data_IF_136910467467
#
_entry.id   IF_136910467467
#
_cell.length_a   1.000
_cell.length_b   1.000
_cell.length_c   1.000
_cell.angle_alpha   90.00
_cell.angle_beta   90.00
_cell.angle_gamma   90.00
#
_symmetry.space_group_name_H-M   'P 1'
#
loop_
_entity.id
_entity.type
_entity.pdbx_description
1 polymer ?
#
# COMPACT_ATOMS: atom_id res chain seq x y z
N UNK A 1 -19.89 -4.00 11.13
CA UNK A 1 -18.77 -3.45 10.12
C UNK A 1 -17.76 -2.30 10.28
N UNK A 2 -16.67 -2.52 9.45
CA UNK A 2 -15.24 -1.40 9.60
C UNK A 2 -15.55 -0.82 8.46
N UNK A 3 -14.89 0.40 8.32
CA UNK A 3 -14.98 1.61 6.67
C UNK A 3 -13.44 1.45 6.12
N UNK A 4 -13.33 0.70 5.14
CA UNK A 4 -11.85 1.19 4.73
C UNK A 4 -11.79 1.93 3.39
N UNK A 5 -11.08 2.24 3.15
CA UNK A 5 -10.81 2.92 1.97
C UNK A 5 -9.94 1.95 1.00
N UNK A 6 -10.41 1.97 -0.33
CA UNK A 6 -9.42 0.53 -1.10
C UNK A 6 -8.13 1.29 -1.55
N UNK A 7 -7.13 0.83 -1.14
CA UNK A 7 -5.38 0.99 -2.04
C UNK A 7 -5.49 1.19 -3.41
N UNK A 8 -6.89 0.66 -4.06
CA UNK A 8 -6.62 0.78 -5.75
C UNK A 8 -7.19 1.35 -5.97
N UNK A 9 -8.77 1.37 -5.23
CA UNK A 9 -9.45 2.85 -6.48
C UNK A 9 -9.91 3.73 -5.86
N UNK A 10 -9.89 3.59 -4.64
CA UNK A 10 -9.82 4.73 -3.20
C UNK A 10 -11.36 4.59 -3.15
N UNK A 11 -11.93 3.72 -3.44
CA UNK A 11 -13.42 3.08 -2.82
C UNK A 11 -13.40 3.31 -1.46
N UNK A 12 -14.28 3.74 -0.99
CA UNK A 12 -15.16 3.78 0.68
C UNK A 12 -15.66 1.97 0.47
N UNK A 13 -15.34 1.42 1.49
CA UNK A 13 -16.15 -0.18 1.27
C UNK A 13 -16.06 -0.55 2.57
N UNK A 14 -16.90 -1.33 3.40
CA UNK A 14 -17.28 -2.09 4.59
C UNK A 14 -16.45 -3.21 4.28
N UNK A 15 -15.88 -3.63 5.98
CA UNK A 15 -15.22 -4.86 6.19
C UNK A 15 -15.95 -5.63 7.04
N UNK A 16 -16.24 -7.12 7.34
CA UNK A 16 -16.69 -7.62 8.13
C UNK A 16 -15.54 -7.18 9.67
N UNK A 17 -16.50 -7.22 10.86
CA UNK A 17 -15.33 -7.29 12.03
C UNK A 17 -14.42 -7.61 12.00
N UNK A 18 -14.60 -9.23 11.57
CA UNK A 18 -13.73 -10.34 11.64
C UNK A 18 -12.11 -10.37 10.93
N UNK A 19 -12.54 -9.44 9.85
CA UNK A 19 -11.37 -9.63 8.92
C UNK A 19 -10.75 -8.33 8.81
N UNK A 20 -11.58 -7.31 9.59
CA UNK A 20 -10.68 -6.60 9.85
C UNK A 20 -9.68 -6.52 10.73
N UNK A 21 -9.88 -7.26 11.95
CA UNK A 21 -9.31 -7.41 12.82
C UNK A 21 -8.05 -8.81 12.42
N UNK A 22 -8.84 -8.99 11.59
CA UNK A 22 -7.02 -10.12 11.13
C UNK A 22 -6.44 -9.74 9.90
N UNK A 23 -6.87 -8.13 9.70
CA UNK A 23 -5.73 -7.25 8.86
C UNK A 23 -4.51 -6.97 9.42
N UNK A 24 -4.72 -6.62 10.73
CA UNK A 24 -3.72 -6.08 11.40
C UNK A 24 -3.54 -4.67 11.03
N UNK A 25 -4.35 -3.87 10.71
CA UNK A 25 -3.97 -2.46 10.41
C UNK A 25 -3.69 -2.41 8.67
N UNK A 26 -3.56 -3.26 8.15
CA UNK A 26 -3.35 -3.51 6.80
C UNK A 26 -4.45 -3.15 5.73
N UNK A 27 -4.28 -2.59 4.58
CA UNK A 27 -5.83 -1.88 3.77
C UNK A 27 -5.93 -3.45 3.07
N UNK A 28 -7.64 -2.91 3.17
CA UNK A 28 -8.29 -4.41 2.32
C UNK A 28 -8.50 -3.95 1.06
N UNK A 29 -8.74 -4.83 -0.10
CA UNK A 29 -9.15 -4.57 -1.45
C UNK A 29 -10.82 -4.84 -1.36
N UNK A 30 -11.59 -3.43 -2.26
CA UNK A 30 -13.36 -3.73 -2.41
C UNK A 30 -13.71 -4.84 -3.17
N UNK A 31 -12.60 -5.54 -4.04
CA UNK A 31 -13.57 -6.19 -4.69
C UNK A 31 -12.35 -7.33 -5.54
N UNK A 32 -12.25 -8.49 -6.06
CA UNK A 32 -11.38 -9.61 -7.06
C UNK A 32 -10.80 -9.27 -7.43
N UNK A 33 -11.25 -7.92 -8.65
CA UNK A 33 -10.64 -6.82 -9.58
C UNK A 33 -9.14 -6.03 -8.47
N UNK A 34 -9.90 -5.55 -7.86
CA UNK A 34 -8.65 -4.74 -7.39
C UNK A 34 -7.42 -5.48 -6.05
N UNK A 35 -8.23 -6.81 -5.68
CA UNK A 35 -7.28 -7.51 -4.70
C UNK A 35 -5.97 -8.14 -6.11
N UNK A 36 -6.64 -8.18 -7.57
CA UNK A 36 -5.34 -9.06 -8.43
C UNK A 36 -4.47 -7.97 -8.66
N UNK A 37 -4.69 -6.43 -8.60
CA UNK A 37 -4.06 -5.61 -9.10
C UNK A 37 -3.54 -5.24 -8.17
N UNK A 38 -3.65 -5.24 -6.40
CA UNK A 38 -3.10 -4.62 -5.75
C UNK A 38 -1.51 -5.34 -5.69
N UNK A 39 -1.22 -6.68 -5.88
CA UNK A 39 0.21 -6.93 -5.61
C UNK A 39 1.32 -6.32 -6.42
N UNK A 40 1.03 -5.87 -7.49
CA UNK A 40 1.70 -5.28 -8.58
C UNK A 40 1.75 -3.61 -8.31
N UNK A 41 0.68 -3.10 -7.93
CA UNK A 41 0.80 -1.89 -7.39
C UNK A 41 1.71 -1.45 -6.00
N UNK A 42 1.85 -2.31 -5.22
CA UNK A 42 2.43 -2.41 -4.04
C UNK A 42 4.05 -2.56 -3.97
N UNK A 43 4.18 -3.38 -4.56
CA UNK A 43 5.61 -3.29 -5.58
C UNK A 43 5.95 -2.43 -6.20
N UNK A 44 5.36 -1.64 -7.27
CA UNK A 44 6.11 -0.65 -7.91
C UNK A 44 5.83 0.77 -6.77
N UNK A 45 4.74 0.95 -5.67
CA UNK A 45 5.30 1.55 -4.83
C UNK A 45 6.54 1.47 -3.46
N UNK A 46 6.84 0.19 -3.34
CA UNK A 46 8.18 -0.16 -2.60
C UNK A 46 9.43 0.34 -3.77
N UNK A 47 9.54 -0.43 -4.40
CA UNK A 47 10.61 -0.09 -5.61
C UNK A 47 10.83 1.50 -5.82
N UNK A 48 9.75 2.23 -6.15
CA UNK A 48 9.70 3.79 -5.93
C UNK A 48 10.56 4.42 -4.53
N UNK A 49 9.65 3.99 -3.35
CA UNK A 49 10.26 4.37 -2.27
C UNK A 49 11.78 4.13 -1.72
N UNK A 50 12.26 2.82 -2.03
CA UNK A 50 13.67 2.31 -2.50
C UNK A 50 14.31 3.08 -3.31
N UNK A 51 14.47 3.61 -4.31
CA UNK A 51 14.68 4.34 -5.62
C UNK A 51 14.78 5.66 -4.86
N UNK A 52 14.01 6.35 -4.15
CA UNK A 52 13.78 7.73 -3.75
C UNK A 52 15.14 7.62 -2.29
N UNK A 53 14.78 6.28 -1.68
CA UNK A 53 15.62 6.40 -0.61
C UNK A 53 17.31 5.82 -1.09
N UNK A 54 17.85 5.16 -1.83
CA UNK A 54 19.21 5.41 -2.46
C UNK A 54 19.33 7.00 -3.05
N UNK A 55 18.37 7.19 -4.07
CA UNK A 55 19.11 9.18 -4.39
C UNK A 55 19.27 9.92 -3.19
N UNK A 56 18.41 10.03 -2.22
CA UNK A 56 18.52 10.86 -0.74
C UNK A 56 19.62 10.30 -0.46
N UNK A 57 19.67 9.03 -0.03
CA UNK A 57 21.42 8.64 0.42
C UNK A 57 22.72 8.98 -0.71
N UNK A 58 22.60 9.09 -1.62
CA UNK A 58 23.75 9.33 -2.69
C UNK A 58 23.60 11.13 -2.68
N UNK A 59 22.65 11.54 -2.34
CA UNK A 59 22.67 13.09 -2.32
C UNK A 59 23.44 13.83 -0.66
N UNK A 60 23.16 12.85 0.16
CA UNK A 60 23.76 12.92 1.62
C UNK A 60 25.14 12.56 1.73
N UNK A 61 25.70 12.42 0.87
CA UNK A 61 27.30 12.22 0.98
C UNK A 61 28.03 13.60 0.46
N UNK A 62 28.90 14.37 1.27
CA UNK A 62 29.71 15.24 1.27
C UNK A 62 30.78 14.97 0.20
N UNK A 63 30.32 15.72 -0.76
CA UNK A 63 31.28 15.82 -1.69
C UNK A 63 33.31 16.35 -0.74
N UNK A 64 33.81 15.11 -0.84
CA UNK A 64 35.10 15.74 -0.15
C UNK A 64 35.95 17.02 -0.77
#
# INVERSE_FOLDING_TARGET
MALHICPVCGTAHEVHRVLDALSYGRPRTCSPRCKTLFPALARARVLAEMRKMAHDAHCRLPEG
#
